data_IF_117077322564
#
_entry.id   IF_117077322564
#
_cell.length_a   1.000
_cell.length_b   1.000
_cell.length_c   1.000
_cell.angle_alpha   90.00
_cell.angle_beta   90.00
_cell.angle_gamma   90.00
#
_symmetry.space_group_name_H-M   'P 1'
#
loop_
_entity.id
_entity.type
_entity.pdbx_description
1 polymer ?
#
# COMPACT_ATOMS: atom_id res chain seq x y z
N UNK A 1 2.73 9.27 -22.16
CA UNK A 1 4.01 9.66 -20.89
C UNK A 1 2.92 10.53 -19.87
N UNK A 2 2.07 9.54 -19.19
CA UNK A 2 1.15 10.71 -17.69
C UNK A 2 1.64 10.14 -16.57
N UNK A 3 2.37 9.42 -16.52
CA UNK A 3 3.11 9.00 -15.00
C UNK A 3 4.15 9.73 -14.31
N UNK A 4 4.89 10.51 -15.17
CA UNK A 4 6.09 11.34 -14.24
C UNK A 4 5.35 12.20 -13.35
N UNK A 5 4.01 13.05 -13.91
CA UNK A 5 3.38 14.15 -13.09
C UNK A 5 3.17 14.43 -11.27
N UNK A 6 2.49 13.11 -11.45
CA UNK A 6 1.44 12.64 -10.29
C UNK A 6 2.35 12.45 -9.03
N UNK A 7 3.62 11.76 -9.31
CA UNK A 7 5.08 11.04 -8.34
C UNK A 7 5.90 12.35 -7.61
N UNK A 8 5.98 13.10 -8.73
CA UNK A 8 6.81 14.19 -8.28
C UNK A 8 6.06 15.49 -7.36
N UNK A 9 4.88 15.76 -7.95
CA UNK A 9 3.81 16.37 -6.89
C UNK A 9 3.69 16.16 -5.62
N UNK A 10 3.61 14.64 -5.51
CA UNK A 10 3.22 14.36 -4.01
C UNK A 10 4.34 14.06 -3.23
N UNK A 11 5.37 14.48 -3.76
CA UNK A 11 6.67 14.54 -3.23
C UNK A 11 6.68 15.87 -2.74
N UNK A 12 6.70 16.95 -3.49
CA UNK A 12 6.45 17.93 -3.20
C UNK A 12 5.27 18.78 -1.96
N UNK A 13 4.13 18.01 -2.40
CA UNK A 13 3.28 18.06 -1.38
C UNK A 13 3.69 17.89 0.06
N UNK A 14 4.40 16.67 0.10
CA UNK A 14 4.95 16.09 1.40
C UNK A 14 6.01 17.16 1.52
N UNK A 15 6.61 16.99 0.98
CA UNK A 15 8.08 17.93 1.62
C UNK A 15 7.20 19.65 2.00
N UNK A 16 6.13 19.90 1.36
CA UNK A 16 5.65 21.39 1.96
C UNK A 16 5.16 21.37 3.46
N UNK A 17 4.49 20.15 3.68
CA UNK A 17 3.65 19.73 4.53
C UNK A 17 4.87 19.77 5.61
N UNK A 18 5.80 19.19 5.32
CA UNK A 18 6.75 18.53 6.61
C UNK A 18 6.86 20.04 7.28
N UNK A 19 7.60 21.11 6.38
CA UNK A 19 8.25 22.20 6.16
C UNK A 19 6.93 22.65 7.49
N UNK A 20 5.58 22.94 6.80
CA UNK A 20 4.56 23.62 7.50
C UNK A 20 4.39 23.26 8.57
N UNK A 21 4.63 21.66 8.78
CA UNK A 21 4.28 21.06 10.33
C UNK A 21 5.61 20.82 11.09
N UNK A 22 7.04 21.26 10.44
CA UNK A 22 8.15 21.41 11.26
C UNK A 22 8.28 19.44 11.61
N UNK A 23 7.91 18.66 10.71
CA UNK A 23 8.12 17.29 11.52
C UNK A 23 8.87 16.78 9.98
N UNK A 24 9.09 15.61 10.25
CA UNK A 24 10.47 14.23 9.26
C UNK A 24 9.13 14.19 7.83
N UNK A 25 9.94 14.27 6.55
CA UNK A 25 9.21 13.97 5.53
C UNK A 25 8.45 12.86 5.60
N UNK A 26 9.41 12.15 6.27
CA UNK A 26 9.08 10.22 6.19
C UNK A 26 7.60 10.20 6.82
N UNK A 27 7.54 11.08 7.88
CA UNK A 27 5.96 10.86 8.65
C UNK A 27 5.08 11.29 7.68
N UNK A 28 5.30 12.68 7.14
CA UNK A 28 4.31 12.72 6.14
C UNK A 28 3.91 11.79 4.83
N UNK A 29 4.22 11.53 4.51
CA UNK A 29 4.62 10.15 3.28
C UNK A 29 4.28 8.95 3.83
N UNK A 30 4.51 8.67 5.16
CA UNK A 30 3.77 7.53 5.58
C UNK A 30 2.07 7.77 5.77
N UNK A 31 1.89 9.08 6.20
CA UNK A 31 0.37 9.07 6.61
C UNK A 31 -0.17 9.23 5.07
N UNK A 32 0.24 9.62 4.05
CA UNK A 32 -0.06 10.02 3.33
C UNK A 32 -0.55 8.65 1.89
N UNK A 33 0.46 7.78 3.01
CA UNK A 33 0.64 6.03 2.36
C UNK A 33 -0.28 5.40 2.66
N UNK A 34 -0.87 5.54 4.33
CA UNK A 34 -2.45 5.09 4.77
C UNK A 34 -3.62 5.32 4.28
N UNK A 35 -3.29 7.00 4.37
CA UNK A 35 -4.45 7.49 3.81
C UNK A 35 -4.58 6.84 2.02
N UNK A 36 -4.09 6.50 1.34
CA UNK A 36 -4.07 6.40 -0.30
C UNK A 36 -4.22 4.15 0.06
N UNK A 37 -3.31 3.45 1.35
CA UNK A 37 -4.44 2.14 1.83
C UNK A 37 -5.77 2.22 1.90
N UNK A 38 -5.78 3.26 2.68
CA UNK A 38 -7.67 3.27 2.85
C UNK A 38 -8.70 3.17 1.82
N UNK A 39 -7.61 4.01 0.67
CA UNK A 39 -8.76 4.66 -0.56
C UNK A 39 -8.82 3.36 -1.45
N UNK A 40 -7.77 2.62 -1.41
CA UNK A 40 -7.13 1.20 -2.14
C UNK A 40 -8.18 0.18 -1.70
N UNK A 41 -8.74 0.23 -0.50
CA UNK A 41 -9.61 -0.73 -0.03
C UNK A 41 -10.75 -0.48 -0.86
N UNK A 42 -11.10 0.01 -1.06
CA UNK A 42 -12.71 0.18 -1.79
C UNK A 42 -12.75 -0.14 -3.30
N UNK A 43 -11.42 -0.62 -3.63
CA UNK A 43 -11.10 -1.24 -5.09
C UNK A 43 -10.62 -2.83 -4.58
N UNK A 44 -9.77 -2.96 -3.62
CA UNK A 44 -9.24 -4.12 -3.27
C UNK A 44 -9.96 -5.39 -2.39
N UNK A 45 -11.07 -4.63 -1.43
CA UNK A 45 -11.68 -5.43 -0.78
C UNK A 45 -11.71 -4.32 0.43
N UNK A 46 -13.03 -4.24 1.22
CA UNK A 46 -12.87 -3.05 2.15
C UNK A 46 -11.64 -4.01 3.24
N UNK A 47 -12.45 -5.24 3.46
CA UNK A 47 -11.90 -5.99 4.49
C UNK A 47 -10.53 -6.07 4.53
N UNK A 48 -9.71 -5.90 3.25
CA UNK A 48 -8.38 -6.56 2.99
C UNK A 48 -7.22 -5.10 3.82
N UNK A 49 -6.61 -5.97 3.93
CA UNK A 49 -5.00 -5.29 4.66
C UNK A 49 -4.30 -4.77 3.63
N UNK A 50 -4.56 -3.43 3.10
CA UNK A 50 -3.40 -3.22 2.06
C UNK A 50 -2.16 -1.86 2.43
N UNK A 51 -0.97 -2.27 2.72
CA UNK A 51 0.23 -1.46 2.94
C UNK A 51 0.55 -0.87 1.54
N UNK A 52 0.69 0.80 1.59
CA UNK A 52 1.57 1.62 0.34
C UNK A 52 2.59 1.86 1.49
N UNK A 53 3.77 1.27 0.01
CA UNK A 53 4.73 1.92 0.45
C UNK A 53 5.29 3.03 -1.06
N UNK A 54 5.85 4.40 -0.23
CA UNK A 54 5.97 5.52 -1.28
C UNK A 54 7.86 5.61 -1.10
N UNK A 55 8.18 5.54 -2.23
CA UNK A 55 9.66 6.14 -2.27
C UNK A 55 10.10 7.92 -2.26
N UNK A 56 10.63 8.20 -1.23
CA UNK A 56 11.23 9.38 -1.11
C UNK A 56 11.55 10.21 -1.77
N UNK A 57 12.67 9.61 -2.51
CA UNK A 57 12.93 10.20 -3.52
C UNK A 57 12.30 9.87 -5.04
N UNK A 58 11.69 8.72 -5.42
CA UNK A 58 11.11 8.78 -6.74
C UNK A 58 9.78 8.89 -6.46
N UNK A 59 9.19 9.02 -5.44
CA UNK A 59 7.54 9.12 -5.74
C UNK A 59 6.85 8.02 -6.19
N UNK A 60 8.01 6.71 -6.38
CA UNK A 60 7.24 5.72 -6.47
C UNK A 60 6.54 4.93 -5.48
N UNK A 61 5.15 4.58 -5.78
CA UNK A 61 3.93 3.85 -5.02
C UNK A 61 4.26 2.06 -5.03
N UNK A 62 4.44 1.72 -4.15
CA UNK A 62 4.15 -0.33 -4.05
C UNK A 62 2.96 -0.35 -3.58
N UNK A 63 2.11 -1.00 -3.55
CA UNK A 63 0.99 -2.03 -3.24
C UNK A 63 1.03 -2.93 -2.58
N UNK A 64 0.97 -3.78 -1.57
CA UNK A 64 0.95 -4.79 -1.07
C UNK A 64 -0.20 -4.97 0.14
N UNK A 65 -1.00 -6.35 -0.60
CA UNK A 65 -2.12 -7.01 0.38
C UNK A 65 -0.99 -8.14 1.49
N UNK A 66 -1.38 -7.55 2.39
CA UNK A 66 -1.04 -8.21 4.02
C UNK A 66 -2.08 -9.25 4.44
N UNK A 67 -1.56 -10.65 4.54
CA UNK A 67 -2.27 -11.79 4.63
C UNK A 67 -1.43 -12.45 6.11
N UNK A 68 -2.56 -12.62 6.89
CA UNK A 68 -2.10 -13.60 8.17
C UNK A 68 -1.98 -14.70 8.08
N UNK A 69 -1.11 -15.84 7.99
CA UNK A 69 -0.85 -17.10 8.31
C UNK A 69 -1.64 -17.98 9.21
N UNK A 70 -2.26 -18.45 9.14
CA UNK A 70 -3.18 -19.53 9.99
C UNK A 70 -3.54 -20.89 9.70
N UNK A 71 -3.49 -21.46 10.39
CA UNK A 71 -4.19 -22.99 10.13
C UNK A 71 -5.42 -23.51 9.27
N UNK A 72 -6.28 -22.31 9.89
CA UNK A 72 -7.78 -22.71 9.72
C UNK A 72 -8.32 -20.96 9.49
N UNK A 73 -8.31 -20.76 7.51
CA UNK A 73 -8.64 -19.74 7.00
C UNK A 73 -10.15 -19.67 7.32
N UNK A 74 -10.56 -18.64 7.77
CA UNK A 74 -12.23 -17.74 7.94
C UNK A 74 -12.12 -16.45 7.55
N UNK A 75 -11.29 -15.50 7.01
CA UNK A 75 -11.44 -14.90 5.86
C UNK A 75 -10.40 -14.94 4.97
N UNK A 76 -10.31 -14.77 3.43
CA UNK A 76 -9.47 -15.24 2.93
C UNK A 76 -9.07 -13.63 2.15
N UNK A 77 -9.91 -12.36 2.70
CA UNK A 77 -9.27 -11.00 2.63
C UNK A 77 -8.39 -10.85 3.36
N UNK A 78 -7.69 -11.10 4.75
CA UNK A 78 -7.44 -11.08 5.58
C UNK A 78 -6.20 -12.15 5.63
N UNK A 79 -6.46 -13.30 5.25
CA UNK A 79 -5.56 -14.63 5.66
C UNK A 79 -5.40 -15.46 4.76
N UNK A 80 -4.52 -16.27 4.64
CA UNK A 80 -3.83 -17.03 4.24
C UNK A 80 -3.50 -18.59 4.68
N UNK A 81 -3.63 -19.57 4.31
CA UNK A 81 -3.16 -21.11 4.74
C UNK A 81 -1.56 -21.16 4.80
N UNK A 82 -1.20 -21.84 5.63
CA UNK A 82 0.35 -22.07 5.54
C UNK A 82 0.66 -22.63 4.13
N UNK A 83 -0.23 -23.78 3.85
CA UNK A 83 0.56 -23.83 2.83
C UNK A 83 0.79 -23.33 1.32
N UNK A 84 -0.12 -22.45 1.11
CA UNK A 84 -0.24 -21.10 0.56
C UNK A 84 0.58 -20.00 0.57
N UNK A 85 0.86 -19.78 2.10
CA UNK A 85 2.39 -18.80 2.61
C UNK A 85 3.30 -18.99 2.09
N UNK A 86 3.60 -20.68 2.34
CA UNK A 86 4.75 -21.55 1.89
C UNK A 86 5.09 -21.47 0.57
N UNK A 87 4.38 -21.86 -0.41
CA UNK A 87 4.39 -21.56 -1.80
C UNK A 87 4.97 -20.45 -2.09
N UNK A 88 4.91 -18.81 -1.46
CA UNK A 88 5.40 -18.00 -1.68
C UNK A 88 6.68 -17.27 -0.86
N UNK A 89 6.30 -18.01 0.78
CA UNK A 89 7.93 -18.03 1.08
C UNK A 89 7.94 -18.83 2.29
N UNK A 90 9.09 -20.18 1.41
CA UNK A 90 9.49 -21.35 2.13
C UNK A 90 9.54 -21.70 3.91
N UNK A 91 9.99 -20.17 4.10
CA UNK A 91 10.14 -20.24 5.67
C UNK A 91 8.88 -19.86 6.45
N UNK A 92 7.58 -19.46 5.46
CA UNK A 92 6.73 -18.96 6.38
C UNK A 92 6.25 -19.98 7.36
N UNK A 93 5.98 -19.92 8.41
CA UNK A 93 5.13 -20.17 10.26
C UNK A 93 3.57 -19.57 10.23
N UNK A 94 3.06 -20.30 10.83
CA UNK A 94 1.27 -19.81 11.40
C UNK A 94 1.53 -18.72 12.52
N UNK A 95 1.19 -17.53 12.28
CA UNK A 95 1.29 -16.25 12.85
C UNK A 95 2.11 -15.56 12.48
N UNK A 96 3.05 -15.65 10.77
CA UNK A 96 3.44 -14.63 10.26
C UNK A 96 2.38 -13.70 9.26
N UNK A 97 2.74 -12.94 9.07
CA UNK A 97 2.61 -11.95 7.95
C UNK A 97 3.16 -12.42 6.29
N UNK A 98 1.98 -12.88 5.13
CA UNK A 98 2.67 -12.69 4.08
C UNK A 98 2.39 -11.36 3.36
N UNK A 99 3.13 -10.67 2.83
CA UNK A 99 2.92 -9.47 1.83
C UNK A 99 3.08 -9.92 0.83
N UNK A 100 1.66 -9.76 -0.49
CA UNK A 100 1.59 -10.13 -1.84
C UNK A 100 1.59 -8.57 -2.39
N UNK A 101 2.04 -8.42 -3.59
CA UNK A 101 2.41 -7.17 -4.24
C UNK A 101 1.16 -7.07 -5.33
N UNK A 102 0.71 -6.09 -5.31
CA UNK A 102 -0.65 -5.91 -5.82
C UNK A 102 -0.11 -4.97 -7.03
N UNK A 103 -0.63 -5.09 -8.19
CA UNK A 103 -0.79 -4.29 -9.26
C UNK A 103 -1.03 -2.97 -8.87
N UNK A 104 -0.01 -1.71 -9.43
CA UNK A 104 -0.09 -0.46 -8.95
C UNK A 104 -1.88 0.19 -9.90
N UNK A 105 -2.02 1.35 -8.67
CA UNK A 105 -3.74 1.81 -8.87
C UNK A 105 -2.98 2.61 -9.62
N UNK A 106 -3.82 3.31 -10.61
CA UNK A 106 -3.77 4.43 -11.71
C UNK A 106 -4.91 5.26 -10.54
N UNK A 107 -4.08 6.50 -9.95
CA UNK A 107 -4.88 6.92 -8.75
C UNK A 107 -5.27 8.54 -10.25
N UNK A 108 -4.50 8.61 -11.15
CA UNK A 108 -4.88 9.88 -12.32
C UNK A 108 -5.64 9.92 -13.00
N UNK A 109 -6.70 8.73 -12.68
CA UNK A 109 -8.15 8.96 -13.28
C UNK A 109 -9.42 8.96 -12.93
N UNK A 110 -9.31 9.59 -12.08
CA UNK A 110 -10.51 9.60 -10.97
C UNK A 110 -10.91 10.93 -11.43
N UNK A 111 -10.45 11.89 -12.13
CA UNK A 111 -11.06 13.42 -12.02
C UNK A 111 -10.98 14.10 -13.67
N UNK A 112 -11.64 13.24 -14.81
CA UNK A 112 -11.98 13.78 -16.04
C UNK A 112 -12.84 13.30 -16.44
N UNK A 113 -13.70 12.68 -15.70
CA UNK A 113 -15.19 12.57 -15.77
C UNK A 113 -15.94 13.15 -15.05
N UNK A 114 -16.34 14.25 -14.99
CA UNK A 114 -17.21 14.95 -14.24
C UNK A 114 -17.97 16.37 -15.10
#
# INVERSE_FOLDING_TARGET
MAISANRLELIQIADAVAREKSIDKSIVIQAMADAIGKAARSRYGQETNIRVDINPNTGEMKLQRIMDVVEAVEDFSTQISLEEARSRNADAEIGDQIAEQLPPLDFGRIAAQS
#
